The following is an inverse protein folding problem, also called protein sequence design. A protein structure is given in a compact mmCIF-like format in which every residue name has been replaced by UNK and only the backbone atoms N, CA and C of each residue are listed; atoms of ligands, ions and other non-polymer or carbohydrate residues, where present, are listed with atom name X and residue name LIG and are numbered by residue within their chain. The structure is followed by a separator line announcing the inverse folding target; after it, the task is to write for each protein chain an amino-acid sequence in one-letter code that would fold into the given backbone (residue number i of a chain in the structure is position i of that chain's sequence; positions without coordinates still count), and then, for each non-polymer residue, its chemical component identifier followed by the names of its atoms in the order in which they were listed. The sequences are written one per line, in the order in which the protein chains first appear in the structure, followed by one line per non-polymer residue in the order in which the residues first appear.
data_IF_162838996706
#
_entry.id   IF_162838996706
#
_cell.length_a   1.000
_cell.length_b   1.000
_cell.length_c   1.000
_cell.angle_alpha   90.00
_cell.angle_beta   90.00
_cell.angle_gamma   90.00
#
_symmetry.space_group_name_H-M   'P 1'
#
loop_
_entity.id
_entity.type
_entity.pdbx_description
1 polymer ?
#
# COMPACT_ATOMS: atom_id res chain seq x y z
N UNK A 1 17.74 -4.12 68.53
CA UNK A 1 16.80 -4.29 67.72
C UNK A 1 16.56 -2.43 66.63
N UNK A 2 17.48 -2.46 66.11
CA UNK A 2 17.25 -0.99 65.38
C UNK A 2 16.02 -0.81 64.43
N UNK A 3 14.90 -0.07 65.30
CA UNK A 3 13.12 0.47 64.62
C UNK A 3 13.57 0.51 63.30
N UNK A 4 12.67 -0.09 62.32
CA UNK A 4 12.18 -0.22 61.04
C UNK A 4 11.25 1.09 60.73
N UNK A 5 11.78 2.66 60.74
CA UNK A 5 11.71 3.50 60.36
C UNK A 5 10.44 3.78 59.68
N UNK A 6 9.94 2.63 58.61
CA UNK A 6 8.97 2.95 57.56
C UNK A 6 7.74 1.02 57.96
N UNK A 7 6.43 1.69 58.10
CA UNK A 7 5.96 0.30 58.08
C UNK A 7 5.22 -0.02 56.32
N UNK A 8 6.35 -0.54 55.54
CA UNK A 8 6.19 -1.14 54.73
C UNK A 8 5.94 -2.39 54.67
N UNK A 9 5.15 -3.09 54.02
CA UNK A 9 4.72 -4.36 54.16
C UNK A 9 4.61 -5.06 52.63
N UNK A 10 4.96 -6.34 52.89
CA UNK A 10 5.05 -6.77 51.39
C UNK A 10 3.63 -6.97 50.60
N UNK A 11 2.49 -6.82 51.12
CA UNK A 11 1.41 -6.98 50.38
C UNK A 11 1.18 -5.58 50.05
N UNK A 12 1.41 -4.78 50.26
CA UNK A 12 1.55 -3.09 50.21
C UNK A 12 2.69 -3.04 49.07
N UNK A 13 3.52 -3.31 49.31
CA UNK A 13 4.53 -2.97 47.91
C UNK A 13 4.49 -3.34 47.02
N UNK A 14 3.53 -4.76 47.12
CA UNK A 14 3.11 -5.92 45.94
C UNK A 14 1.84 -5.28 45.15
N UNK A 15 1.07 -4.45 45.84
CA UNK A 15 -0.21 -3.38 45.34
C UNK A 15 0.53 -2.64 44.48
N UNK A 16 1.30 -1.40 44.78
CA UNK A 16 1.79 -0.67 44.58
C UNK A 16 2.42 -0.83 43.41
N UNK A 17 4.03 -1.95 43.41
CA UNK A 17 4.77 -1.75 42.34
C UNK A 17 4.15 -2.98 41.55
N UNK A 18 2.96 -4.26 41.30
CA UNK A 18 2.77 -4.81 40.23
C UNK A 18 1.15 -4.90 40.00
N UNK A 19 0.00 -4.33 40.67
CA UNK A 19 -1.11 -4.46 40.81
C UNK A 19 -1.27 -2.98 40.22
N UNK A 20 -0.78 -2.06 40.93
CA UNK A 20 -1.02 -0.46 40.42
C UNK A 20 0.26 0.20 39.29
N UNK A 21 0.87 -0.59 38.87
CA UNK A 21 2.13 0.06 37.76
C UNK A 21 2.94 0.89 38.43
N UNK A 22 2.96 1.66 39.48
CA UNK A 22 3.40 2.80 39.87
C UNK A 22 5.25 2.89 39.60
N UNK A 23 5.66 3.62 39.55
CA UNK A 23 6.89 3.79 39.26
C UNK A 23 7.43 4.06 41.23
N UNK A 24 8.72 3.04 40.88
CA UNK A 24 9.61 2.86 42.38
C UNK A 24 9.72 4.61 42.91
N UNK A 25 9.69 5.06 42.42
CA UNK A 25 10.20 6.45 42.66
C UNK A 25 8.70 7.14 43.48
N UNK A 26 7.26 6.93 42.66
CA UNK A 26 6.40 7.21 43.39
C UNK A 26 5.97 6.59 44.47
N UNK A 27 6.17 5.47 44.66
CA UNK A 27 6.17 4.56 45.69
C UNK A 27 6.93 5.07 46.72
N UNK A 28 8.23 5.37 46.63
CA UNK A 28 9.37 5.83 47.09
C UNK A 28 8.61 7.28 48.47
N UNK A 29 8.36 7.70 47.42
CA UNK A 29 7.70 9.25 48.16
C UNK A 29 6.30 8.78 48.93
N UNK A 30 5.39 7.78 48.42
CA UNK A 30 4.38 7.55 49.23
C UNK A 30 4.82 6.91 50.85
N UNK A 31 5.53 6.32 50.52
CA UNK A 31 6.29 5.56 51.74
C UNK A 31 7.24 6.42 52.35
N UNK A 32 7.65 7.34 52.71
CA UNK A 32 8.45 8.54 52.69
C UNK A 32 9.53 7.88 53.05
N UNK A 33 10.27 7.44 52.16
CA UNK A 33 11.36 6.52 52.28
C UNK A 33 12.35 6.73 50.53
N UNK A 34 13.67 6.36 50.77
CA UNK A 34 14.65 6.41 49.17
C UNK A 34 14.08 5.37 48.33
N UNK A 35 14.21 5.42 47.19
CA UNK A 35 13.84 4.25 46.36
C UNK A 35 14.67 3.29 46.49
N UNK A 36 16.28 3.43 46.63
CA UNK A 36 17.30 2.41 47.16
C UNK A 36 16.40 1.13 48.76
N UNK A 37 15.91 1.91 49.41
CA UNK A 37 14.85 1.27 50.30
C UNK A 37 13.76 0.21 49.70
N UNK A 38 12.78 1.01 48.71
CA UNK A 38 11.72 -0.06 47.71
C UNK A 38 12.96 -0.84 47.26
N UNK A 39 13.83 -0.54 46.44
CA UNK A 39 14.43 -1.70 45.45
C UNK A 39 14.93 -2.65 46.54
N UNK A 40 15.62 -2.73 47.69
CA UNK A 40 16.08 -3.61 48.97
C UNK A 40 15.25 -4.28 48.90
N UNK A 41 14.05 -4.15 49.32
CA UNK A 41 12.64 -4.73 49.88
C UNK A 41 11.93 -5.42 48.70
N UNK A 42 11.82 -4.96 47.08
CA UNK A 42 11.43 -5.85 46.35
C UNK A 42 12.51 -6.85 46.32
N UNK A 43 13.88 -6.61 46.11
CA UNK A 43 14.83 -7.44 46.54
C UNK A 43 14.87 -9.00 47.50
N UNK A 44 14.43 -8.12 48.31
CA UNK A 44 13.90 -9.54 49.93
C UNK A 44 13.05 -10.24 49.52
N UNK A 45 12.18 -9.40 49.15
CA UNK A 45 10.67 -9.99 49.05
C UNK A 45 10.32 -10.98 47.62
N UNK A 46 11.51 -10.93 46.72
CA UNK A 46 11.34 -11.24 45.49
C UNK A 46 10.48 -10.93 44.44
N UNK A 47 9.96 -9.91 44.55
CA UNK A 47 9.14 -8.83 43.59
C UNK A 47 9.90 -8.41 42.61
N UNK A 48 9.29 -8.97 41.23
CA UNK A 48 10.02 -8.64 40.41
C UNK A 48 8.71 -8.38 38.97
N UNK A 49 9.10 -7.44 38.64
CA UNK A 49 8.08 -6.82 37.31
C UNK A 49 9.24 -7.01 35.95
N UNK A 50 8.61 -7.65 35.15
CA UNK A 50 9.67 -8.15 34.10
C UNK A 50 10.24 -9.39 34.22
N UNK A 51 10.65 -10.21 33.19
CA UNK A 51 11.46 -11.69 33.15
C UNK A 51 12.27 -11.26 33.76
N UNK A 52 13.32 -12.21 34.13
CA UNK A 52 14.22 -12.62 34.16
C UNK A 52 14.53 -13.76 33.36
N UNK A 53 15.07 -13.91 31.90
CA UNK A 53 15.07 -14.53 31.08
C UNK A 53 14.37 -13.86 29.93
N UNK A 54 14.71 -13.46 28.99
CA UNK A 54 14.15 -13.60 27.53
C UNK A 54 12.87 -14.79 27.08
N UNK A 55 11.76 -14.65 27.33
CA UNK A 55 10.59 -15.69 27.82
C UNK A 55 10.52 -16.85 26.67
N UNK A 56 9.59 -18.22 27.83
CA UNK A 56 9.16 -18.86 27.29
C UNK A 56 7.62 -18.92 27.42
N UNK A 57 7.10 -17.66 27.82
CA UNK A 57 5.84 -17.13 27.44
C UNK A 57 6.35 -16.26 25.96
N UNK A 58 5.33 -16.70 24.87
CA UNK A 58 5.19 -15.81 23.70
C UNK A 58 4.97 -14.25 23.77
N UNK A 59 5.45 -13.44 22.82
CA UNK A 59 5.13 -11.91 22.90
C UNK A 59 3.40 -11.53 23.47
N UNK A 60 2.80 -11.24 23.80
CA UNK A 60 1.36 -10.88 23.56
C UNK A 60 0.95 -10.29 21.92
N UNK A 61 1.37 -10.32 21.08
CA UNK A 61 1.15 -9.71 19.94
C UNK A 61 1.40 -10.85 18.94
N UNK A 62 2.09 -11.76 19.45
CA UNK A 62 2.51 -13.30 18.24
C UNK A 62 1.11 -13.68 17.84
N UNK A 63 1.11 -13.74 16.32
CA UNK A 63 0.04 -14.31 15.33
C UNK A 63 -1.18 -12.92 15.42
N UNK A 64 -1.09 -11.94 16.08
CA UNK A 64 -1.93 -10.42 15.80
C UNK A 64 -1.27 -9.40 14.80
N UNK A 65 -1.81 -9.32 13.95
CA UNK A 65 -1.73 -8.11 13.26
C UNK A 65 -3.00 -7.37 12.64
N UNK A 66 -3.01 -6.24 11.50
CA UNK A 66 -3.59 -5.25 11.51
C UNK A 66 -5.28 -5.49 10.93
N UNK A 67 -5.26 -6.66 10.17
CA UNK A 67 -5.96 -7.24 9.95
C UNK A 67 -6.78 -8.35 10.72
N UNK A 68 -6.42 -8.93 11.72
CA UNK A 68 -6.62 -9.46 12.68
C UNK A 68 -6.69 -9.75 14.28
N UNK A 69 -6.58 -8.43 15.08
CA UNK A 69 -6.54 -8.03 15.79
C UNK A 69 -6.79 -6.10 15.96
N UNK A 70 -7.83 -5.73 16.67
CA UNK A 70 -8.65 -4.39 16.51
C UNK A 70 -7.51 -3.23 17.26
N UNK A 71 -6.51 -3.73 18.21
CA UNK A 71 -5.27 -3.05 18.84
C UNK A 71 -4.34 -2.82 18.06
N UNK A 72 -3.57 -3.97 17.00
CA UNK A 72 -3.10 -3.68 16.38
C UNK A 72 -3.55 -2.66 15.01
N UNK A 73 -4.61 -2.97 14.66
CA UNK A 73 -4.96 -2.12 13.93
C UNK A 73 -5.07 -0.76 14.13
N UNK A 74 -5.76 0.11 15.60
CA UNK A 74 -5.29 1.09 15.76
C UNK A 74 -3.83 1.71 15.91
N UNK A 75 -3.03 1.24 16.13
CA UNK A 75 -1.80 1.10 16.61
C UNK A 75 -1.07 1.45 15.68
N UNK A 76 -1.66 0.76 14.20
CA UNK A 76 -0.89 1.41 12.87
C UNK A 76 -1.61 2.66 12.45
N UNK A 77 -3.24 2.50 12.43
CA UNK A 77 -3.86 3.87 12.18
C UNK A 77 -2.39 5.26 13.02
N UNK A 78 -3.12 4.95 13.85
CA UNK A 78 -2.29 5.91 14.67
C UNK A 78 -0.16 6.98 14.37
N UNK A 79 0.00 6.04 13.86
CA UNK A 79 1.35 6.03 13.14
C UNK A 79 1.22 6.02 11.58
N UNK A 80 0.51 6.48 10.85
CA UNK A 80 -0.28 6.36 9.12
C UNK A 80 -0.53 7.81 9.30
N UNK A 81 0.00 8.48 7.90
CA UNK A 81 -0.05 9.75 7.32
C UNK A 81 0.17 10.73 8.52
N UNK A 82 -0.95 11.73 8.80
CA UNK A 82 -0.18 12.95 9.76
C UNK A 82 -0.10 12.26 10.80
N UNK A 83 -0.28 10.92 11.85
CA UNK A 83 0.37 10.63 12.79
C UNK A 83 1.70 10.01 12.99
N UNK A 84 2.01 10.44 11.77
CA UNK A 84 3.54 9.88 11.15
C UNK A 84 4.39 11.23 11.22
N UNK A 85 5.39 11.60 11.95
CA UNK A 85 6.37 12.40 12.33
C UNK A 85 7.08 13.00 10.74
N UNK A 86 7.11 12.21 10.04
CA UNK A 86 7.91 11.83 8.62
C UNK A 86 6.85 12.63 7.58
N UNK A 87 5.52 12.12 7.98
CA UNK A 87 4.18 12.46 6.69
C UNK A 87 4.31 14.05 6.45
N UNK A 88 4.01 13.84 4.91
CA UNK A 88 4.60 15.06 4.32
C UNK A 88 6.27 16.13 3.90
N UNK A 89 7.23 15.87 4.55
CA UNK A 89 8.47 15.55 5.30
C UNK A 89 9.32 15.29 4.06
N UNK A 90 9.97 16.23 2.72
CA UNK A 90 10.76 15.73 1.70
C UNK A 90 11.65 15.23 2.44
N UNK A 91 12.59 14.16 2.14
CA UNK A 91 14.14 13.25 2.68
C UNK A 91 14.97 14.30 2.37
N UNK A 92 16.09 14.40 3.09
CA UNK A 92 17.43 15.09 2.84
C UNK A 92 17.93 14.91 1.79
N UNK A 93 17.69 13.33 1.05
CA UNK A 93 18.40 13.23 -0.07
C UNK A 93 17.51 13.47 -1.68
N UNK A 94 16.08 14.40 -1.25
CA UNK A 94 15.52 14.02 -2.42
C UNK A 94 16.08 14.88 -3.37
N UNK A 95 15.91 14.21 -4.90
CA UNK A 95 16.37 15.07 -5.56
C UNK A 95 18.35 15.24 -5.88
N UNK A 96 18.77 14.47 -4.96
CA UNK A 96 20.26 13.92 -4.96
C UNK A 96 20.86 12.80 -5.41
N UNK A 97 21.45 12.35 -6.31
CA UNK A 97 21.92 11.57 -7.30
C UNK A 97 23.77 10.73 -6.72
N UNK A 98 23.87 9.96 -6.26
CA UNK A 98 25.22 9.33 -6.45
C UNK A 98 26.15 10.28 -7.21
N UNK A 99 25.97 10.69 -8.35
CA UNK A 99 27.05 11.04 -9.36
C UNK A 99 27.28 12.97 -9.19
N UNK A 100 26.07 13.44 -7.83
CA UNK A 100 26.00 14.51 -7.72
C UNK A 100 26.55 15.09 -5.99
N UNK A 101 25.84 14.20 -5.42
CA UNK A 101 26.55 14.12 -3.71
C UNK A 101 26.91 13.02 -3.50
N UNK A 102 28.15 13.52 -2.83
CA UNK A 102 28.84 12.50 -2.29
C UNK A 102 28.94 11.71 -1.07
N UNK A 103 27.78 12.12 -0.20
CA UNK A 103 27.22 11.17 0.69
C UNK A 103 26.18 10.32 0.47
N UNK A 104 25.31 10.87 -0.89
CA UNK A 104 25.04 9.57 -1.03
C UNK A 104 25.57 8.46 -2.42
N UNK A 105 26.82 8.81 -3.00
CA UNK A 105 27.79 8.23 -3.60
C UNK A 105 28.00 7.60 -2.53
N UNK A 106 28.72 7.80 -1.70
CA UNK A 106 29.29 6.83 -0.52
C UNK A 106 28.25 5.74 0.26
N UNK A 107 27.32 6.21 0.97
CA UNK A 107 25.90 5.06 0.76
C UNK A 107 25.51 4.36 -0.32
N UNK A 108 25.90 4.80 -1.13
CA UNK A 108 24.92 3.83 -2.96
C UNK A 108 26.64 2.94 -3.51
N UNK A 109 27.68 3.34 -2.94
CA UNK A 109 29.00 2.29 -2.74
C UNK A 109 28.70 1.69 -1.68
N UNK A 110 28.57 2.04 -0.30
CA UNK A 110 28.40 0.35 0.38
C UNK A 110 27.13 -0.52 0.62
N UNK A 111 26.22 0.16 -0.61
CA UNK A 111 25.19 -0.66 -0.49
C UNK A 111 24.95 -1.60 -1.87
N UNK A 112 25.72 -0.83 -3.20
CA UNK A 112 25.95 -1.86 -4.18
C UNK A 112 26.84 -3.11 -3.92
N UNK A 113 26.61 -4.28 -5.04
CA UNK A 113 27.12 -5.76 -4.97
C UNK A 113 27.26 -6.90 -3.28
N UNK A 114 26.22 -5.60 -2.87
CA UNK A 114 25.73 -6.66 -1.54
C UNK A 114 24.96 -7.83 -1.67
N UNK A 115 25.98 -8.95 -1.22
CA UNK A 115 24.94 -10.02 -1.18
C UNK A 115 24.24 -10.73 -0.12
N UNK A 116 22.87 -10.98 -0.94
CA UNK A 116 21.74 -11.19 0.37
C UNK A 116 22.09 -12.58 0.27
N UNK A 117 22.21 -13.18 1.61
CA UNK A 117 22.24 -14.44 2.40
C UNK A 117 21.27 -15.27 1.99
N UNK A 118 21.58 -16.12 1.40
CA UNK A 118 20.60 -17.58 0.52
C UNK A 118 19.90 -17.84 1.70
N UNK A 119 19.72 -17.55 3.35
CA UNK A 119 18.73 -18.22 3.92
C UNK A 119 17.57 -16.97 3.68
N UNK A 120 18.22 -15.72 3.75
CA UNK A 120 17.44 -14.54 3.98
C UNK A 120 16.38 -14.49 2.02
N UNK A 121 17.18 -14.86 1.43
CA UNK A 121 16.60 -14.90 -0.11
C UNK A 121 15.35 -16.19 0.04
N UNK A 122 15.76 -17.33 0.61
CA UNK A 122 14.77 -18.41 0.78
C UNK A 122 13.19 -17.97 1.93
N UNK A 123 13.75 -17.25 3.02
CA UNK A 123 12.84 -16.10 3.59
C UNK A 123 11.77 -15.87 2.41
N UNK A 124 12.12 -14.72 1.93
CA UNK A 124 11.21 -14.14 0.93
C UNK A 124 10.84 -14.50 -0.27
N UNK A 125 11.19 -15.95 -1.06
CA UNK A 125 10.75 -17.02 -1.75
C UNK A 125 9.94 -17.25 -0.91
N UNK A 126 9.63 -18.12 -0.21
CA UNK A 126 8.60 -18.70 0.79
C UNK A 126 7.66 -17.89 1.17
N UNK A 127 7.88 -16.77 1.12
CA UNK A 127 6.56 -15.66 2.08
C UNK A 127 6.02 -15.24 0.39
N UNK A 128 6.44 -15.24 -0.80
CA UNK A 128 5.89 -15.36 -2.22
C UNK A 128 5.40 -16.73 -3.16
N UNK A 129 5.63 -17.43 -2.56
CA UNK A 129 5.54 -18.76 -3.65
C UNK A 129 3.82 -19.14 -3.03
N UNK A 130 3.37 -19.29 -4.27
CA UNK A 130 2.04 -19.80 -4.05
C UNK A 130 0.89 -18.22 -4.28
N UNK A 131 1.50 -17.61 -4.17
CA UNK A 131 0.71 -16.38 -4.23
C UNK A 131 0.37 -16.01 -5.63
N UNK A 132 -1.13 -15.76 -5.64
CA UNK A 132 -1.71 -15.04 -7.33
C UNK A 132 -2.47 -14.41 -6.78
N UNK A 133 -2.72 -13.36 -8.04
CA UNK A 133 -3.85 -12.39 -7.87
C UNK A 133 -4.02 -11.47 -6.80
N UNK A 134 -5.26 -11.32 -6.00
CA UNK A 134 -5.28 -10.62 -4.54
C UNK A 134 -4.10 -10.84 -3.73
N UNK A 135 -3.29 -12.03 -3.39
CA UNK A 135 -2.41 -12.63 -2.70
C UNK A 135 -1.64 -12.00 -2.88
N UNK A 136 -1.15 -12.03 -4.04
CA UNK A 136 0.24 -11.18 -4.25
C UNK A 136 0.55 -9.72 -4.69
N UNK A 137 1.60 -9.60 -3.30
CA UNK A 137 1.61 -8.07 -3.00
C UNK A 137 1.77 -6.71 -4.13
N UNK A 138 2.04 -7.46 -5.73
CA UNK A 138 2.15 -6.88 -6.82
C UNK A 138 1.01 -6.63 -7.89
N UNK A 139 0.10 -7.67 -7.45
CA UNK A 139 -1.51 -7.53 -8.02
C UNK A 139 -1.53 -5.89 -7.89
N UNK A 140 -2.31 -5.59 -9.14
CA UNK A 140 -2.70 -4.58 -9.43
C UNK A 140 -4.81 -4.47 -9.76
N UNK A 141 -5.06 -5.55 -9.19
CA UNK A 141 -6.14 -6.20 -10.30
C UNK A 141 -6.55 -6.47 -11.13
N UNK A 142 -5.04 -6.70 -11.74
CA UNK A 142 -4.91 -7.51 -12.82
C UNK A 142 -5.10 -6.69 -14.44
N UNK A 143 -4.60 -5.23 -13.96
CA UNK A 143 -4.51 -4.29 -14.91
C UNK A 143 -3.15 -4.04 -15.24
N UNK A 144 -3.01 -4.26 -16.79
CA UNK A 144 -1.48 -3.87 -16.82
C UNK A 144 -1.85 -2.70 -18.17
N UNK A 145 -0.79 -1.77 -17.94
CA UNK A 145 -0.27 -0.75 -18.83
C UNK A 145 0.71 -1.10 -20.49
N UNK A 146 0.44 -1.01 -21.46
CA UNK A 146 1.19 -2.04 -21.92
C UNK A 146 2.32 -0.85 -22.64
N UNK A 147 2.88 -0.78 -23.39
CA UNK A 147 4.14 0.36 -24.05
C UNK A 147 3.79 0.82 -24.89
N UNK A 148 2.61 0.68 -25.82
CA UNK A 148 1.95 1.55 -26.71
C UNK A 148 0.87 2.32 -25.93
N UNK A 149 1.08 2.50 -24.03
CA UNK A 149 0.23 3.12 -23.24
C UNK A 149 -1.21 2.90 -23.31
N UNK A 150 -1.53 1.39 -23.94
CA UNK A 150 -3.00 1.28 -23.60
C UNK A 150 -3.81 0.43 -22.51
N UNK A 151 -4.00 0.59 -21.87
CA UNK A 151 -4.59 -0.66 -20.64
C UNK A 151 -5.29 -1.70 -20.90
N UNK A 152 -5.10 -2.63 -20.05
CA UNK A 152 -5.70 -4.04 -20.29
C UNK A 152 -6.37 -4.68 -18.89
N UNK A 153 -7.10 -5.61 -19.01
CA UNK A 153 -7.21 -6.09 -18.03
C UNK A 153 -7.41 -7.87 -18.17
N UNK A 154 -6.90 -8.01 -17.31
CA UNK A 154 -7.02 -9.74 -17.11
C UNK A 154 -8.54 -10.03 -17.37
N UNK A 155 -9.12 -10.85 -17.74
CA UNK A 155 -9.89 -11.51 -18.18
C UNK A 155 -10.55 -12.88 -17.93
N UNK A 156 -8.96 -13.63 -18.18
CA UNK A 156 -9.06 -15.04 -18.07
C UNK A 156 -7.64 -15.73 -17.50
N UNK A 157 -7.36 -16.90 -17.00
CA UNK A 157 -6.10 -17.42 -16.48
C UNK A 157 -6.24 -18.83 -16.53
N UNK A 158 -6.57 -19.66 -17.52
CA UNK A 158 -6.50 -20.83 -17.82
C UNK A 158 -5.08 -21.40 -18.25
N UNK A 159 -4.20 -21.14 -17.15
CA UNK A 159 -2.29 -21.34 -17.50
C UNK A 159 -1.94 -20.39 -17.92
N UNK A 160 -2.61 -19.47 -19.15
CA UNK A 160 -2.28 -18.50 -19.65
C UNK A 160 -2.60 -17.24 -19.20
N UNK A 161 -2.10 -15.98 -18.68
CA UNK A 161 -2.72 -14.87 -18.76
C UNK A 161 -3.83 -14.12 -20.33
N UNK A 162 -4.92 -14.52 -19.70
CA UNK A 162 -5.17 -13.60 -21.47
C UNK A 162 -6.07 -12.05 -20.68
N UNK A 163 -5.34 -11.21 -21.18
CA UNK A 163 -5.58 -10.20 -21.31
C UNK A 163 -6.71 -9.10 -22.24
N UNK A 164 -7.82 -8.32 -21.99
CA UNK A 164 -8.42 -7.83 -22.95
C UNK A 164 -8.35 -5.77 -22.82
N UNK A 165 -8.47 -5.02 -24.09
CA UNK A 165 -7.81 -3.76 -23.60
C UNK A 165 -8.96 -3.12 -23.15
N UNK A 166 -9.24 -2.07 -22.21
CA UNK A 166 -10.10 -1.96 -21.33
C UNK A 166 -11.11 -0.86 -21.74
N UNK A 167 -10.54 -0.15 -23.00
CA UNK A 167 -11.78 0.58 -23.84
C UNK A 167 -12.43 -0.64 -24.40
N UNK A 168 -11.99 -1.62 -25.40
CA UNK A 168 -13.01 -2.15 -25.87
C UNK A 168 -13.89 -3.29 -24.78
N UNK A 169 -13.59 -3.49 -23.55
CA UNK A 169 -14.60 -4.32 -22.99
C UNK A 169 -15.62 -2.59 -22.29
N UNK A 170 -14.80 -2.19 -21.67
CA UNK A 170 -16.35 -1.11 -21.49
C UNK A 170 -16.94 -0.65 -22.72
N UNK A 171 -16.85 -0.74 -23.93
CA UNK A 171 -17.41 -0.65 -25.35
C UNK A 171 -18.10 -1.78 -25.32
N UNK A 172 -17.92 -2.76 -25.38
CA UNK A 172 -18.52 -3.90 -25.52
C UNK A 172 -20.01 -4.30 -23.91
N UNK A 173 -19.70 -3.95 -23.07
CA UNK A 173 -20.60 -4.02 -21.71
C UNK A 173 -21.57 -3.23 -22.27
N UNK A 174 -21.23 -1.86 -22.60
CA UNK A 174 -22.34 -0.40 -22.78
C UNK A 174 -23.32 -0.95 -24.75
N UNK A 175 -22.38 -1.20 -25.25
CA UNK A 175 -23.43 -1.76 -26.59
C UNK A 175 -24.05 -2.96 -25.85
N UNK A 176 -23.25 -4.13 -25.02
CA UNK A 176 -24.97 -5.01 -25.05
C UNK A 176 -24.53 -6.40 -26.10
N UNK A 177 -23.20 -6.16 -26.80
CA UNK A 177 -23.13 -6.79 -27.65
C UNK A 177 -21.66 -7.30 -27.80
N UNK A 178 -20.64 -7.65 -28.21
CA UNK A 178 -19.58 -7.85 -29.00
C UNK A 178 -19.44 -7.29 -30.03
N UNK A 179 -17.67 -6.42 -30.11
CA UNK A 179 -17.60 -5.61 -31.24
C UNK A 179 -17.76 -6.52 -32.62
N UNK A 180 -18.01 -5.90 -33.66
CA UNK A 180 -17.64 -6.48 -34.46
C UNK A 180 -16.30 -6.27 -34.93
N UNK A 181 -15.55 -7.70 -35.87
CA UNK A 181 -14.28 -7.61 -37.05
C UNK A 181 -13.81 -6.55 -37.46
N UNK A 182 -14.85 -5.76 -37.72
CA UNK A 182 -14.39 -4.10 -38.10
C UNK A 182 -15.16 -2.74 -37.54
N UNK A 183 -15.14 -3.12 -36.19
CA UNK A 183 -15.06 -2.03 -34.88
C UNK A 183 -13.95 -1.87 -34.45
N UNK A 184 -13.75 -0.59 -34.43
CA UNK A 184 -12.93 0.22 -33.49
C UNK A 184 -13.33 1.01 -32.17
N UNK A 185 -12.37 0.82 -31.43
CA UNK A 185 -12.56 1.95 -30.26
C UNK A 185 -11.51 2.90 -30.28
N UNK A 186 -12.49 3.88 -30.45
CA UNK A 186 -11.36 5.40 -30.65
C UNK A 186 -11.71 5.98 -29.55
N UNK A 187 -9.80 6.89 -29.15
CA UNK A 187 -10.50 7.64 -27.51
C UNK A 187 -10.27 9.17 -28.55
N UNK A 188 -11.20 10.23 -27.90
CA UNK A 188 -11.70 10.92 -28.38
C UNK A 188 -10.73 12.51 -28.11
N UNK A 189 -10.40 11.63 -26.72
CA UNK A 189 -8.87 13.26 -26.13
C UNK A 189 -7.39 12.57 -27.04
N UNK A 190 -7.28 11.44 -27.14
CA UNK A 190 -6.03 10.95 -27.44
C UNK A 190 -5.05 10.05 -26.43
N UNK A 191 -5.78 10.38 -25.05
CA UNK A 191 -5.83 9.74 -24.19
C UNK A 191 -6.33 7.98 -23.86
N UNK A 192 -5.00 7.34 -24.21
CA UNK A 192 -5.07 5.78 -23.88
C UNK A 192 -5.53 5.19 -22.98
N UNK A 193 -4.90 5.91 -21.50
CA UNK A 193 -5.29 5.30 -20.21
C UNK A 193 -7.05 6.04 -19.67
N UNK A 194 -7.35 7.22 -20.44
CA UNK A 194 -8.89 7.92 -19.79
C UNK A 194 -9.56 6.53 -20.91
N UNK A 195 -10.57 6.01 -20.08
CA UNK A 195 -11.45 5.24 -20.40
C UNK A 195 -12.56 5.28 -19.83
N UNK A 196 -13.16 6.76 -19.86
CA UNK A 196 -14.13 6.86 -19.31
C UNK A 196 -15.52 6.77 -20.76
N UNK A 197 -16.49 6.27 -20.30
CA UNK A 197 -17.46 5.72 -21.88
C UNK A 197 -17.69 6.90 -22.27
N UNK A 198 -17.44 8.33 -21.82
CA UNK A 198 -17.93 9.53 -22.63
C UNK A 198 -16.63 9.92 -23.40
N UNK A 199 -15.43 9.35 -22.84
CA UNK A 199 -14.36 9.48 -23.94
C UNK A 199 -14.16 8.54 -25.17
N UNK A 200 -15.15 7.51 -25.02
CA UNK A 200 -14.98 6.19 -26.38
C UNK A 200 -16.01 6.33 -27.40
N UNK A 201 -15.67 6.33 -28.43
CA UNK A 201 -16.57 6.17 -29.68
C UNK A 201 -16.23 4.93 -30.63
N UNK A 202 -17.23 3.53 -30.74
CA UNK A 202 -17.26 2.78 -31.53
C UNK A 202 -17.90 3.52 -33.53
N UNK A 203 -16.49 3.06 -33.82
CA UNK A 203 -16.42 3.20 -35.30
C UNK A 203 -15.75 2.03 -36.33
N UNK A 204 -16.10 2.14 -37.37
CA UNK A 204 -15.50 1.39 -38.37
C UNK A 204 -14.18 1.65 -38.38
N UNK A 205 -13.19 0.79 -38.38
CA UNK A 205 -11.46 0.96 -38.37
C UNK A 205 -10.99 1.71 -39.52
N UNK A 206 -11.27 1.68 -40.95
CA UNK A 206 -11.17 2.33 -41.78
C UNK A 206 -11.25 3.58 -41.58
N UNK A 207 -12.65 4.44 -40.64
CA UNK A 207 -13.26 5.36 -40.53
C UNK A 207 -12.29 6.03 -39.32
N UNK A 208 -11.75 5.24 -38.67
CA UNK A 208 -10.61 5.67 -37.53
C UNK A 208 -9.26 6.47 -37.74
N UNK A 209 -8.73 5.18 -38.69
CA UNK A 209 -7.75 5.68 -39.53
C UNK A 209 -7.69 6.76 -40.19
N UNK A 210 -9.15 7.09 -41.57
CA UNK A 210 -9.24 8.23 -41.70
C UNK A 210 -9.37 9.62 -40.62
N UNK A 211 -10.07 9.35 -39.49
CA UNK A 211 -10.10 10.41 -38.44
C UNK A 211 -9.03 10.49 -37.89
N UNK A 212 -7.77 9.96 -37.82
CA UNK A 212 -6.96 10.37 -37.05
C UNK A 212 -5.87 11.01 -38.24
N UNK A 213 -5.52 10.75 -39.61
CA UNK A 213 -5.37 11.01 -40.59
C UNK A 213 -5.43 12.78 -40.73
N UNK A 214 -6.93 12.67 -40.19
CA UNK A 214 -7.40 14.41 -40.89
C UNK A 214 -6.67 15.23 -39.37
N UNK A 215 -7.16 14.54 -38.00
CA UNK A 215 -6.91 14.86 -37.00
C UNK A 215 -5.26 15.03 -36.34
N UNK A 216 -4.73 14.80 -37.56
CA UNK A 216 -2.77 14.47 -37.51
C UNK A 216 -2.35 15.82 -36.54
N UNK A 217 -2.64 16.87 -36.82
CA UNK A 217 -2.07 18.03 -36.71
C UNK A 217 -2.81 18.57 -35.20
N UNK A 218 -3.55 18.51 -35.01
CA UNK A 218 -4.45 18.79 -33.73
C UNK A 218 -5.59 17.77 -33.08
N UNK A 219 -5.34 18.20 -31.98
CA UNK A 219 -6.78 17.12 -31.02
C UNK A 219 -8.13 18.08 -31.09
N UNK A 220 -8.79 17.05 -31.69
CA UNK A 220 -10.02 17.54 -32.13
C UNK A 220 -11.62 17.70 -31.27
N UNK A 221 -12.26 18.31 -30.79
CA UNK A 221 -12.97 18.14 -30.04
C UNK A 221 -14.19 17.34 -30.14
N UNK A 222 -15.14 16.47 -29.58
CA UNK A 222 -15.76 15.42 -29.72
C UNK A 222 -16.79 16.40 -31.07
N UNK A 223 -17.58 17.30 -30.66
CA UNK A 223 -18.55 17.87 -31.45
C UNK A 223 -17.86 17.94 -33.10
N UNK A 224 -16.46 18.62 -33.13
CA UNK A 224 -16.19 18.34 -34.51
C UNK A 224 -15.42 17.28 -34.99
N UNK A 225 -15.16 16.27 -34.23
CA UNK A 225 -14.66 14.58 -34.64
C UNK A 225 -16.45 14.04 -34.93
N UNK A 226 -17.58 14.44 -33.91
CA UNK A 226 -18.98 13.98 -34.80
C UNK A 226 -19.71 14.95 -36.09
N UNK A 227 -19.23 16.25 -36.27
CA UNK A 227 -19.95 16.50 -37.16
C UNK A 227 -19.02 16.08 -38.76
N UNK A 228 -17.87 16.25 -38.52
CA UNK A 228 -16.88 15.41 -39.36
C UNK A 228 -17.09 13.31 -39.56
N UNK A 229 -17.71 13.42 -39.19
CA UNK A 229 -17.93 11.81 -38.90
C UNK A 229 -19.25 11.68 -39.51
N UNK A 230 -19.82 12.37 -39.29
CA UNK A 230 -21.50 12.62 -39.85
C UNK A 230 -21.65 13.52 -41.32
N UNK A 231 -20.87 14.08 -41.52
CA UNK A 231 -20.79 14.83 -42.63
C UNK A 231 -20.12 13.89 -44.30
N UNK A 232 -19.19 12.86 -43.68
CA UNK A 232 -18.47 11.93 -44.39
C UNK A 232 -19.87 10.57 -44.53
N UNK A 233 -20.63 10.84 -43.80
CA UNK A 233 -21.72 9.48 -43.72
C UNK A 233 -21.56 8.21 -43.23
N UNK A 234 -20.43 8.46 -42.53
CA UNK A 234 -19.70 7.46 -41.44
C UNK A 234 -20.66 7.02 -40.14
N UNK A 235 -21.13 5.55 -40.09
CA UNK A 235 -21.68 5.07 -39.31
C UNK A 235 -20.55 5.54 -37.83
N UNK A 236 -20.71 5.61 -36.51
CA UNK A 236 -20.57 5.43 -35.18
C UNK A 236 -21.44 5.82 -33.88
N UNK A 237 -20.72 4.84 -33.11
CA UNK A 237 -22.06 4.71 -31.90
C UNK A 237 -21.15 5.87 -30.51
N UNK A 238 -21.73 6.84 -29.84
CA UNK A 238 -21.41 7.27 -28.88
C UNK A 238 -21.15 6.15 -27.36
N UNK A 239 -20.17 5.74 -27.02
CA UNK A 239 -20.05 4.68 -25.90
C UNK A 239 -21.05 5.14 -24.59
N UNK A 240 -21.22 6.26 -24.16
CA UNK A 240 -22.44 6.91 -23.39
C UNK A 240 -23.59 7.31 -23.82
N UNK A 241 -24.09 7.79 -24.89
CA UNK A 241 -25.03 7.78 -25.47
C UNK A 241 -26.21 6.92 -25.67
N UNK A 242 -25.49 5.06 -25.51
CA UNK A 242 -26.46 4.00 -25.46
C UNK A 242 -26.87 3.98 -24.16
N UNK A 243 -28.48 3.80 -24.37
CA UNK A 243 -29.17 3.86 -23.27
C UNK A 243 -29.24 2.42 -22.98
N UNK A 244 -28.86 1.56 -21.64
CA UNK A 244 -29.10 0.30 -21.39
C UNK A 244 -30.67 -0.08 -21.40
#
# INVERSE_FOLDING_TARGET
MPSTKYKITEEWLRQRYMVDLMRKEDIAAEAGCSKANIDRLLAKWGIRRGSARISATPAWNRGKNKNNDERMKRLSEARTGTGNPMYGKTSWNAGLRADIDERVATVSKKLTGRTIRAETKEKLAAAKRGKIGEEANNYKGGIIVKTNGYMMQLVGNNGVSQYEYVHRLIAKERLGRELRDDEHVHHINRDTIDNAPGNLVALPEDTHIRLHSEMREEIWSWERQRNWLASNGYEFVKIDEVTA
#
